data_IF_869280377985
#
_entry.id   IF_869280377985
#
_cell.length_a   1.000
_cell.length_b   1.000
_cell.length_c   1.000
_cell.angle_alpha   90.00
_cell.angle_beta   90.00
_cell.angle_gamma   90.00
#
_symmetry.space_group_name_H-M   'P 1'
#
loop_
_entity.id
_entity.type
_entity.pdbx_description
1 polymer ?
#
# COMPACT_ATOMS: atom_id res chain seq x y z
N UNK A 1 57.02 30.46 13.56
CA UNK A 1 56.87 31.05 12.33
C UNK A 1 55.66 30.14 11.06
N UNK A 2 54.44 30.90 11.28
CA UNK A 2 53.17 30.81 10.66
C UNK A 2 52.13 30.23 11.18
N UNK A 3 51.38 31.46 11.26
CA UNK A 3 49.47 31.10 12.20
C UNK A 3 48.76 30.26 10.87
N UNK A 4 48.32 29.32 11.77
CA UNK A 4 46.87 28.98 11.05
C UNK A 4 46.11 29.13 11.69
N UNK A 5 45.45 30.31 10.67
CA UNK A 5 44.17 30.86 11.12
C UNK A 5 43.37 29.60 11.60
N UNK A 6 41.77 30.33 12.49
CA UNK A 6 40.83 29.56 13.07
C UNK A 6 39.69 29.72 11.91
N UNK A 7 39.80 28.64 11.92
CA UNK A 7 37.76 29.16 10.93
C UNK A 7 36.68 28.76 11.80
N UNK A 8 35.86 29.71 11.89
CA UNK A 8 34.87 29.50 12.64
C UNK A 8 33.56 28.50 12.50
N UNK A 9 33.40 27.83 13.55
CA UNK A 9 32.39 26.66 13.22
C UNK A 9 30.91 27.68 13.24
N UNK A 10 30.04 27.99 12.24
CA UNK A 10 28.91 27.98 12.01
C UNK A 10 27.95 27.33 12.25
N UNK A 11 27.33 27.32 13.40
CA UNK A 11 26.22 26.28 14.16
C UNK A 11 25.13 26.58 13.35
N UNK A 12 24.35 25.32 12.24
CA UNK A 12 23.68 24.78 12.10
C UNK A 12 22.71 24.70 13.13
N UNK A 13 21.78 25.69 13.15
CA UNK A 13 20.52 25.70 13.59
C UNK A 13 19.80 24.62 13.21
N UNK A 14 19.26 23.92 14.24
CA UNK A 14 18.28 22.75 14.20
C UNK A 14 17.52 23.23 13.69
N UNK A 15 16.81 22.77 12.75
CA UNK A 15 15.18 22.59 12.33
C UNK A 15 14.56 22.15 13.07
N UNK A 16 13.44 22.59 14.16
CA UNK A 16 12.54 21.92 14.70
C UNK A 16 11.66 21.35 13.82
N UNK A 17 11.41 19.83 13.93
CA UNK A 17 10.46 19.50 13.06
C UNK A 17 9.14 20.11 12.91
N UNK A 18 8.05 20.34 12.05
CA UNK A 18 7.14 21.13 11.97
C UNK A 18 6.35 20.43 13.10
N UNK A 19 5.19 20.78 13.67
CA UNK A 19 4.42 20.13 14.02
C UNK A 19 3.17 19.31 13.24
N UNK A 20 2.78 18.40 13.50
CA UNK A 20 1.83 17.66 12.03
C UNK A 20 1.03 18.60 11.76
N UNK A 21 0.61 19.02 10.15
CA UNK A 21 -0.23 20.65 9.99
C UNK A 21 -1.80 19.65 10.43
N UNK A 22 -2.43 19.93 11.44
CA UNK A 22 -3.77 20.13 11.20
C UNK A 22 -4.44 19.88 10.49
N UNK A 23 -4.45 20.52 9.41
CA UNK A 23 -5.39 20.82 8.40
C UNK A 23 -5.64 19.12 7.70
N UNK A 24 -4.13 18.39 7.71
CA UNK A 24 -4.09 17.19 6.56
C UNK A 24 -4.82 16.44 7.31
N UNK A 25 -5.42 16.55 8.45
CA UNK A 25 -5.77 15.26 8.71
C UNK A 25 -7.34 15.55 8.96
N UNK A 26 -8.04 16.76 8.96
CA UNK A 26 -9.29 17.34 8.73
C UNK A 26 -9.68 17.02 6.75
N UNK A 27 -8.48 17.60 6.09
CA UNK A 27 -8.85 17.49 4.66
C UNK A 27 -9.02 15.78 4.27
N UNK A 28 -8.39 15.10 4.83
CA UNK A 28 -8.28 13.33 4.33
C UNK A 28 -9.47 12.67 4.99
N UNK A 29 -9.88 13.44 5.96
CA UNK A 29 -11.57 12.95 6.51
C UNK A 29 -12.58 13.60 5.65
N UNK A 30 -12.65 14.19 5.22
CA UNK A 30 -13.68 14.70 4.08
C UNK A 30 -13.55 14.56 2.80
N UNK A 31 -11.74 14.23 2.57
CA UNK A 31 -11.93 13.09 1.28
C UNK A 31 -12.62 11.33 1.12
N UNK A 32 -11.95 11.10 2.68
CA UNK A 32 -12.77 9.46 2.61
C UNK A 32 -14.64 9.85 2.48
N UNK A 33 -14.59 10.82 3.08
CA UNK A 33 -16.48 10.68 2.90
C UNK A 33 -17.03 11.36 1.71
N UNK A 34 -16.39 11.87 0.58
CA UNK A 34 -17.08 12.42 -0.21
C UNK A 34 -16.72 10.21 -1.42
N UNK A 35 -15.31 10.01 -1.05
CA UNK A 35 -14.93 8.32 -1.69
C UNK A 35 -16.29 7.57 -1.26
N UNK A 36 -16.32 7.77 -0.36
CA UNK A 36 -17.73 6.65 0.50
C UNK A 36 -18.67 6.84 0.25
N UNK A 37 -19.49 8.54 -0.01
CA UNK A 37 -20.67 8.90 -1.25
C UNK A 37 -20.28 8.25 -2.55
N UNK A 38 -19.52 8.35 -2.90
CA UNK A 38 -19.58 8.07 -4.71
C UNK A 38 -19.57 6.37 -4.39
N UNK A 39 -18.99 6.00 -3.74
CA UNK A 39 -18.93 4.29 -3.24
C UNK A 39 -20.25 3.73 -3.12
N UNK A 40 -20.60 4.17 -2.60
CA UNK A 40 -22.52 4.18 -2.24
C UNK A 40 -23.58 4.54 -3.15
N UNK A 41 -22.97 5.87 -4.08
CA UNK A 41 -23.88 5.71 -5.13
C UNK A 41 -23.50 4.51 -6.42
N UNK A 42 -23.11 3.54 -6.17
CA UNK A 42 -23.19 2.46 -6.88
C UNK A 42 -24.54 1.28 -6.41
N UNK A 43 -25.35 0.87 -7.41
CA UNK A 43 -26.41 0.42 -7.03
C UNK A 43 -26.11 -0.85 -6.31
N UNK A 44 -25.35 -1.85 -6.52
CA UNK A 44 -25.02 -2.79 -5.89
C UNK A 44 -24.08 -2.49 -4.69
N UNK A 45 -23.15 -1.82 -4.51
CA UNK A 45 -22.50 -1.24 -2.92
C UNK A 45 -23.46 -1.04 -2.23
N UNK A 46 -24.21 0.27 -2.54
CA UNK A 46 -25.34 0.53 -1.45
C UNK A 46 -26.52 -0.81 -1.37
N UNK A 47 -26.97 -1.93 -2.12
CA UNK A 47 -27.50 -3.23 -1.87
C UNK A 47 -26.99 -4.46 -1.16
N UNK A 48 -25.62 -3.96 -1.07
CA UNK A 48 -24.60 -5.35 -0.03
C UNK A 48 -24.49 -4.83 1.19
N UNK A 49 -24.75 -5.25 2.06
CA UNK A 49 -23.91 -4.87 3.60
C UNK A 49 -23.31 -5.10 4.39
N UNK A 50 -22.10 -6.29 3.78
CA UNK A 50 -20.96 -6.63 4.00
C UNK A 50 -20.15 -5.97 3.66
N UNK A 51 -20.06 -5.28 2.04
CA UNK A 51 -19.23 -4.12 1.26
C UNK A 51 -19.62 -3.34 1.62
N UNK A 52 -20.76 -2.37 2.44
CA UNK A 52 -20.91 -0.89 2.97
C UNK A 52 -20.06 -1.30 5.12
N UNK A 53 -20.49 -2.24 5.30
CA UNK A 53 -19.19 -2.44 6.93
C UNK A 53 -18.11 -2.31 6.46
N UNK A 54 -17.58 -3.04 5.48
CA UNK A 54 -15.86 -3.09 5.03
C UNK A 54 -15.68 -1.40 4.58
N UNK A 55 -16.25 -0.57 3.65
CA UNK A 55 -16.03 0.64 3.76
C UNK A 55 -15.83 1.38 4.83
N UNK A 56 -17.52 1.32 5.84
CA UNK A 56 -16.62 1.47 7.12
C UNK A 56 -16.30 1.70 7.65
N UNK A 57 -16.04 0.41 8.18
CA UNK A 57 -14.81 -0.12 8.75
C UNK A 57 -13.51 0.23 8.66
N UNK A 58 -12.90 0.46 7.53
CA UNK A 58 -11.95 1.26 7.27
C UNK A 58 -11.24 2.51 7.71
N UNK A 59 -11.88 3.28 8.30
CA UNK A 59 -11.47 4.26 9.23
C UNK A 59 -10.82 4.02 10.14
N UNK A 60 -11.36 2.89 10.33
CA UNK A 60 -10.86 2.39 12.15
C UNK A 60 -9.50 1.15 12.30
N UNK A 61 -9.57 0.91 10.51
CA UNK A 61 -8.60 -0.05 10.12
C UNK A 61 -6.92 1.19 10.03
N UNK A 62 -5.51 0.16 10.23
CA UNK A 62 -4.77 1.11 10.07
C UNK A 62 -4.45 0.78 8.31
N UNK A 63 -5.52 0.67 7.49
CA UNK A 63 -5.41 0.93 6.24
C UNK A 63 -4.33 1.95 5.79
N UNK A 64 -3.05 1.54 5.76
CA UNK A 64 -1.99 2.46 5.13
C UNK A 64 -2.32 3.37 4.56
N UNK A 65 -2.20 4.90 4.46
CA UNK A 65 -3.01 5.72 4.07
C UNK A 65 -3.14 6.22 2.38
N UNK A 66 -2.68 4.44 1.92
CA UNK A 66 -2.47 4.72 0.24
C UNK A 66 -3.64 5.32 -1.15
N UNK A 67 -4.93 5.15 -0.02
CA UNK A 67 -6.19 6.04 -0.58
C UNK A 67 -6.36 6.89 -0.89
N UNK A 68 -5.59 7.80 0.13
CA UNK A 68 -5.74 9.56 -0.46
C UNK A 68 -3.94 9.96 -1.41
N UNK A 69 -3.63 8.89 -1.63
CA UNK A 69 -2.37 9.97 -2.66
C UNK A 69 -2.69 9.74 -3.85
N UNK A 70 -3.63 9.70 -4.33
CA UNK A 70 -4.39 10.38 -5.63
C UNK A 70 -4.52 11.57 -5.42
N UNK A 71 -5.15 12.14 -4.37
CA UNK A 71 -5.44 13.73 -3.69
C UNK A 71 -4.41 13.95 -3.57
N UNK A 72 -3.18 13.84 -3.08
CA UNK A 72 -1.82 14.44 -3.16
C UNK A 72 -1.23 14.73 -4.24
N UNK A 73 -1.07 13.35 -5.26
CA UNK A 73 -0.51 13.34 -6.33
C UNK A 73 -0.87 14.36 -7.20
N UNK A 74 -2.39 14.44 -7.33
CA UNK A 74 -2.97 15.41 -8.12
C UNK A 74 -3.01 16.46 -7.92
N UNK A 75 -3.01 17.17 -6.28
CA UNK A 75 -2.58 18.73 -6.02
C UNK A 75 -1.01 18.82 -6.01
N UNK A 76 -0.09 18.47 -6.13
CA UNK A 76 1.15 18.47 -6.09
C UNK A 76 1.42 18.57 -7.46
N UNK A 77 0.33 18.25 -8.73
CA UNK A 77 0.73 18.69 -10.17
C UNK A 77 -0.18 19.63 -10.41
N UNK A 78 -0.89 20.58 -9.15
CA UNK A 78 -1.68 21.74 -9.53
C UNK A 78 -3.31 21.34 -9.44
N UNK A 79 -3.64 20.89 -10.09
CA UNK A 79 -5.37 19.73 -10.22
C UNK A 79 -5.86 20.06 -8.62
N UNK A 80 -7.14 19.98 -8.77
CA UNK A 80 -8.17 20.16 -7.60
C UNK A 80 -8.15 18.79 -6.79
N UNK A 81 -8.00 18.83 -5.46
CA UNK A 81 -8.64 17.51 -4.64
C UNK A 81 -9.39 16.86 -5.56
N UNK A 82 -11.27 17.58 -5.86
CA UNK A 82 -12.09 16.77 -6.30
C UNK A 82 -11.94 16.04 -7.94
N UNK A 83 -11.18 16.62 -8.52
CA UNK A 83 -11.02 16.05 -9.77
C UNK A 83 -9.71 14.56 -9.68
N UNK A 84 -9.69 14.14 -8.05
CA UNK A 84 -8.57 12.56 -7.85
C UNK A 84 -9.74 11.97 -6.93
N UNK A 85 -11.34 12.40 -6.82
CA UNK A 85 -11.88 11.71 -5.69
C UNK A 85 -12.32 10.08 -6.75
N UNK A 86 -12.39 10.06 -7.88
CA UNK A 86 -12.62 8.97 -8.15
C UNK A 86 -11.47 7.69 -8.57
N UNK A 87 -10.25 8.61 -8.34
CA UNK A 87 -9.43 7.60 -8.80
C UNK A 87 -8.97 7.27 -7.22
N UNK A 88 -9.14 8.04 -6.32
CA UNK A 88 -8.60 7.58 -4.78
C UNK A 88 -10.05 6.58 -4.11
N UNK A 89 -11.16 6.24 -5.09
CA UNK A 89 -12.22 5.50 -4.86
C UNK A 89 -11.71 3.72 -5.02
N UNK A 90 -11.49 4.59 -6.70
CA UNK A 90 -10.35 2.79 -7.01
C UNK A 90 -9.27 2.49 -6.35
N UNK A 91 -8.37 3.52 -5.94
CA UNK A 91 -7.42 2.74 -5.14
C UNK A 91 -7.73 2.35 -3.83
N UNK A 92 -8.64 2.91 -3.48
CA UNK A 92 -9.52 2.44 -1.92
C UNK A 92 -9.75 0.72 -1.83
N UNK A 93 -10.69 1.20 -3.19
CA UNK A 93 -11.31 -0.66 -3.56
C UNK A 93 -9.98 -1.50 -3.97
N UNK A 94 -9.39 -1.10 -4.90
CA UNK A 94 -8.14 -1.92 -4.84
C UNK A 94 -7.11 -2.76 -3.33
N UNK A 95 -7.22 -1.32 -2.34
CA UNK A 95 -6.78 -1.74 -1.13
C UNK A 95 -7.58 -2.89 -0.38
N UNK A 96 -8.47 -2.45 -0.17
CA UNK A 96 -10.03 -3.61 0.40
C UNK A 96 -9.38 -5.16 -0.44
N UNK A 97 -9.46 -5.16 -1.34
CA UNK A 97 -9.84 -6.31 -2.41
C UNK A 97 -8.29 -7.07 -1.91
N UNK A 98 -7.40 -6.21 -2.03
CA UNK A 98 -6.18 -6.82 -2.04
C UNK A 98 -6.06 -7.25 -0.65
N UNK A 99 -6.20 -6.57 0.35
CA UNK A 99 -6.78 -7.18 1.48
C UNK A 99 -6.78 -8.82 2.09
N UNK A 100 -8.37 -8.60 1.71
CA UNK A 100 -9.14 -9.54 1.30
C UNK A 100 -8.61 -11.11 1.07
N UNK A 101 -7.64 -10.31 -0.57
CA UNK A 101 -7.07 -12.05 -0.80
C UNK A 101 -6.09 -12.32 0.02
N UNK A 102 -5.09 -11.31 0.54
CA UNK A 102 -3.84 -11.86 1.23
C UNK A 102 -4.12 -12.17 2.83
N UNK A 103 -5.47 -11.75 3.24
CA UNK A 103 -5.86 -12.02 4.52
C UNK A 103 -6.36 -13.61 4.53
N UNK A 104 -6.46 -14.09 3.01
CA UNK A 104 -6.83 -15.44 2.95
C UNK A 104 -6.05 -17.05 2.57
N UNK A 105 -4.86 -15.93 2.27
CA UNK A 105 -3.76 -16.87 1.23
C UNK A 105 -2.67 -16.98 2.42
N UNK A 106 -2.65 -15.82 3.77
CA UNK A 106 -1.49 -16.04 4.78
C UNK A 106 -2.81 -16.85 5.66
N UNK A 107 -3.88 -17.22 5.22
CA UNK A 107 -4.70 -17.72 6.81
C UNK A 107 -4.68 -16.92 8.07
N UNK A 108 -4.19 -15.27 7.79
CA UNK A 108 -4.39 -14.87 8.97
C UNK A 108 -5.32 -14.61 9.84
N UNK A 109 -5.08 -14.95 11.27
CA UNK A 109 -6.56 -15.29 12.12
C UNK A 109 -7.08 -13.68 12.44
N UNK A 110 -6.55 -12.41 11.84
CA UNK A 110 -7.19 -11.05 12.20
C UNK A 110 -7.91 -10.97 10.90
N UNK A 111 -8.55 -11.99 10.07
CA UNK A 111 -8.49 -11.65 8.92
C UNK A 111 -10.02 -11.36 8.74
N UNK A 112 -10.58 -10.74 7.79
CA UNK A 112 -12.24 -10.65 7.62
C UNK A 112 -12.99 -11.81 7.48
N UNK A 113 -12.45 -12.86 6.48
CA UNK A 113 -12.55 -14.10 6.22
C UNK A 113 -13.15 -14.79 7.31
N UNK A 114 -12.32 -14.74 8.62
CA UNK A 114 -12.67 -15.56 9.71
C UNK A 114 -14.28 -15.23 10.09
N UNK A 115 -14.46 -13.86 9.69
CA UNK A 115 -15.62 -13.63 10.09
C UNK A 115 -16.67 -13.57 8.96
N UNK A 116 -16.45 -13.44 7.79
CA UNK A 116 -17.36 -13.50 6.67
C UNK A 116 -17.70 -14.90 5.94
N UNK A 117 -16.29 -15.96 6.22
CA UNK A 117 -16.08 -17.08 5.74
C UNK A 117 -15.62 -17.18 4.12
N UNK A 118 -14.59 -17.78 3.51
CA UNK A 118 -13.81 -17.86 2.86
C UNK A 118 -14.62 -17.45 1.33
N UNK A 119 -15.75 -18.29 1.01
CA UNK A 119 -16.28 -18.17 0.09
C UNK A 119 -16.78 -16.33 -0.48
N UNK A 120 -17.54 -15.87 0.75
CA UNK A 120 -18.13 -14.52 0.91
C UNK A 120 -17.18 -13.56 0.76
N UNK A 121 -15.45 -13.39 1.47
CA UNK A 121 -14.82 -12.98 1.15
C UNK A 121 -13.94 -12.62 -0.05
N UNK A 122 -13.64 -14.01 -0.51
CA UNK A 122 -13.09 -13.62 -2.37
C UNK A 122 -14.20 -13.40 -2.88
N UNK A 123 -15.09 -13.57 -3.00
CA UNK A 123 -16.29 -12.93 -4.13
C UNK A 123 -16.77 -11.26 -3.64
N UNK A 124 -16.51 -10.89 -2.34
CA UNK A 124 -16.30 -9.19 -1.97
C UNK A 124 -15.05 -8.67 -2.38
N UNK A 125 -13.56 -9.32 -2.39
CA UNK A 125 -12.24 -8.96 -3.02
C UNK A 125 -12.86 -8.66 -4.47
N UNK A 126 -13.50 -9.65 -5.67
CA UNK A 126 -13.53 -9.70 -6.62
C UNK A 126 -14.50 -8.32 -7.10
N UNK A 127 -15.65 -8.00 -6.12
CA UNK A 127 -16.75 -7.03 -5.94
C UNK A 127 -15.82 -5.65 -5.95
N UNK A 128 -14.92 -5.72 -5.25
CA UNK A 128 -14.30 -4.35 -4.84
C UNK A 128 -13.57 -3.85 -5.77
N UNK A 129 -12.62 -5.01 -6.46
CA UNK A 129 -12.24 -4.82 -7.88
C UNK A 129 -13.37 -4.32 -8.66
N UNK A 130 -13.99 -4.76 -9.22
CA UNK A 130 -15.14 -4.63 -10.42
C UNK A 130 -15.58 -2.78 -9.94
N UNK A 131 -16.00 -2.84 -8.41
CA UNK A 131 -16.21 -1.11 -7.65
C UNK A 131 -14.98 -0.02 -8.24
N UNK A 132 -13.63 -0.55 -8.29
CA UNK A 132 -12.89 0.19 -8.40
C UNK A 132 -12.53 1.01 -10.05
N UNK A 133 -12.76 -0.13 -10.63
CA UNK A 133 -13.20 0.25 -12.37
C UNK A 133 -14.83 0.92 -12.66
N UNK A 134 -15.73 0.42 -11.91
CA UNK A 134 -16.92 1.46 -12.00
C UNK A 134 -16.63 2.86 -11.56
N UNK A 135 -16.10 3.00 -10.01
CA UNK A 135 -15.79 4.65 -9.54
C UNK A 135 -14.81 5.21 -10.83
N UNK A 136 -14.19 4.61 -11.72
CA UNK A 136 -13.28 5.58 -12.51
C UNK A 136 -14.45 5.68 -13.90
N UNK A 137 -15.15 5.00 -13.73
CA UNK A 137 -16.20 5.43 -14.84
C UNK A 137 -17.38 6.59 -14.76
N UNK A 138 -16.57 7.75 -14.79
CA UNK A 138 -16.95 8.36 -14.34
C UNK A 138 -17.43 9.65 -15.53
N UNK A 139 -18.79 10.27 -16.06
CA UNK A 139 -18.98 11.25 -17.11
C UNK A 139 -17.83 12.83 -17.10
N UNK A 140 -17.88 13.16 -16.00
CA UNK A 140 -17.25 14.06 -15.50
C UNK A 140 -15.69 13.89 -15.99
N UNK A 141 -15.14 12.95 -15.77
CA UNK A 141 -13.54 12.32 -16.74
C UNK A 141 -13.73 12.88 -18.05
N UNK A 142 -12.79 13.37 -18.61
CA UNK A 142 -12.65 13.38 -20.08
C UNK A 142 -11.91 11.76 -20.77
N UNK A 143 -12.84 11.31 -21.66
CA UNK A 143 -12.66 10.08 -21.95
C UNK A 143 -11.29 9.70 -22.27
N UNK A 144 -10.09 10.05 -22.72
CA UNK A 144 -8.81 9.47 -23.23
C UNK A 144 -8.38 9.82 -21.71
N UNK A 145 -8.67 10.79 -20.63
CA UNK A 145 -7.97 10.09 -19.54
C UNK A 145 -8.55 9.27 -18.65
N UNK A 146 -9.88 9.15 -18.83
CA UNK A 146 -10.71 7.89 -18.41
C UNK A 146 -9.98 6.61 -18.49
N UNK A 147 -9.43 6.26 -20.03
CA UNK A 147 -8.73 5.23 -20.66
C UNK A 147 -8.09 4.58 -19.61
N UNK A 148 -7.07 6.11 -19.71
CA UNK A 148 -5.64 5.96 -18.86
C UNK A 148 -5.90 5.90 -17.21
N UNK A 149 -6.47 5.97 -17.02
CA UNK A 149 -7.05 5.59 -15.34
C UNK A 149 -7.24 4.47 -15.53
N UNK A 150 -8.04 3.38 -16.07
CA UNK A 150 -8.60 2.50 -16.18
C UNK A 150 -7.50 1.71 -16.62
N UNK A 151 -6.93 1.76 -17.43
CA UNK A 151 -5.46 1.49 -17.79
C UNK A 151 -4.31 1.33 -16.56
N UNK A 152 -4.43 2.14 -16.58
CA UNK A 152 -3.27 2.23 -14.83
C UNK A 152 -3.74 1.14 -13.46
N UNK A 153 -5.18 1.42 -13.61
CA UNK A 153 -5.77 0.28 -12.39
C UNK A 153 -5.70 -1.00 -12.38
N UNK A 154 -5.92 -1.78 -14.03
CA UNK A 154 -5.73 -2.77 -14.55
C UNK A 154 -4.03 -3.42 -13.94
N UNK A 155 -3.37 -2.48 -14.91
CA UNK A 155 -1.66 -2.86 -14.71
C UNK A 155 -1.47 -3.38 -13.55
N UNK A 156 -1.70 -2.50 -12.86
CA UNK A 156 -1.81 -2.17 -11.08
C UNK A 156 -2.22 -3.41 -10.44
N UNK A 157 -3.41 -3.75 -10.94
CA UNK A 157 -4.30 -5.26 -10.41
C UNK A 157 -3.37 -6.07 -10.44
N UNK A 158 -2.73 -6.20 -12.04
CA UNK A 158 -2.48 -7.65 -12.34
C UNK A 158 -0.77 -7.74 -11.82
N UNK A 159 -0.21 -6.97 -11.76
CA UNK A 159 0.87 -6.71 -11.57
C UNK A 159 1.25 -7.29 -9.74
N UNK A 160 0.13 -6.61 -9.02
CA UNK A 160 -0.28 -6.66 -7.34
C UNK A 160 -0.84 -8.39 -7.38
N UNK A 161 -1.43 -8.98 -7.87
CA UNK A 161 -2.01 -10.24 -7.78
C UNK A 161 -0.88 -11.09 -8.53
N UNK A 162 0.22 -10.90 -9.61
CA UNK A 162 1.54 -11.27 -9.72
C UNK A 162 2.28 -11.75 -8.56
N UNK A 163 2.49 -10.28 -8.20
CA UNK A 163 3.93 -10.53 -6.90
C UNK A 163 3.27 -10.92 -5.63
N UNK A 164 1.57 -11.46 -5.49
CA UNK A 164 0.98 -12.24 -4.42
C UNK A 164 1.43 -13.91 -4.46
N UNK A 165 1.30 -14.05 -6.14
CA UNK A 165 1.77 -15.10 -6.57
C UNK A 165 3.19 -16.08 -6.05
N UNK A 166 3.98 -14.35 -6.15
CA UNK A 166 5.18 -14.64 -6.25
C UNK A 166 5.93 -15.24 -4.56
N UNK A 167 4.92 -14.18 -3.58
CA UNK A 167 5.03 -14.02 -1.97
C UNK A 167 4.74 -15.45 -1.25
N UNK A 168 3.54 -16.31 -2.47
CA UNK A 168 3.23 -18.00 -1.89
C UNK A 168 4.20 -18.58 -1.87
N UNK A 169 5.76 -18.13 -2.45
CA UNK A 169 6.76 -19.49 -2.49
C UNK A 169 7.73 -18.87 -1.72
N UNK A 170 8.64 -19.97 -1.25
CA UNK A 170 9.29 -19.79 -0.33
C UNK A 170 10.52 -18.82 -0.92
N UNK A 171 10.78 -18.31 -0.58
CA UNK A 171 12.39 -17.24 -1.16
C UNK A 171 13.62 -17.81 -0.18
N UNK A 172 14.43 -18.37 -1.19
CA UNK A 172 16.02 -19.11 -0.76
C UNK A 172 16.95 -17.84 -1.02
N UNK A 173 16.82 -16.52 -1.38
CA UNK A 173 18.15 -15.65 -1.50
C UNK A 173 17.64 -14.15 -1.50
N UNK A 174 18.11 -13.16 -1.45
CA UNK A 174 17.87 -11.63 -1.39
C UNK A 174 17.51 -11.07 -2.66
N UNK A 175 17.70 -11.83 -3.74
CA UNK A 175 17.54 -11.23 -5.17
C UNK A 175 15.65 -11.77 -5.58
N UNK A 176 15.71 -13.27 -5.02
CA UNK A 176 14.70 -13.50 -5.11
C UNK A 176 13.07 -12.54 -4.16
N UNK A 177 14.01 -12.33 -2.74
CA UNK A 177 13.09 -11.11 -2.06
C UNK A 177 12.70 -10.04 -3.16
N UNK A 178 13.74 -9.24 -3.37
CA UNK A 178 13.47 -8.30 -3.88
C UNK A 178 12.45 -8.24 -4.91
N UNK A 179 12.51 -9.61 -5.67
CA UNK A 179 11.10 -9.51 -6.87
C UNK A 179 10.12 -9.69 -6.33
N UNK A 180 9.73 -10.62 -5.04
CA UNK A 180 8.51 -10.38 -4.38
C UNK A 180 8.32 -9.45 -4.01
N UNK A 181 9.12 -8.12 -3.39
CA UNK A 181 8.89 -6.73 -2.42
C UNK A 181 8.63 -6.32 -3.69
N UNK A 182 9.17 -5.98 -4.93
CA UNK A 182 8.87 -5.78 -5.75
C UNK A 182 7.80 -5.45 -7.21
N UNK A 183 7.08 -6.86 -6.50
CA UNK A 183 5.90 -7.28 -7.39
C UNK A 183 4.72 -6.91 -6.10
N UNK A 184 5.06 -6.94 -5.06
CA UNK A 184 3.58 -7.01 -4.13
C UNK A 184 3.06 -5.77 -3.76
N UNK A 185 4.09 -4.85 -3.22
CA UNK A 185 3.51 -3.59 -2.65
C UNK A 185 3.56 -2.49 -3.33
N UNK A 186 4.49 -2.21 -4.08
CA UNK A 186 4.85 -1.10 -4.96
C UNK A 186 4.27 -1.30 -6.25
N UNK A 187 3.29 -1.82 -6.94
CA UNK A 187 2.21 -1.59 -8.06
C UNK A 187 1.15 -0.58 -7.44
N UNK A 188 0.87 -0.81 -6.17
CA UNK A 188 -0.17 -0.32 -5.38
C UNK A 188 -0.10 1.10 -5.11
N UNK A 189 1.05 1.09 -4.41
CA UNK A 189 1.76 3.17 -4.35
C UNK A 189 2.03 3.68 -5.70
N UNK A 190 2.72 2.91 -6.38
CA UNK A 190 2.93 3.77 -7.55
C UNK A 190 1.39 4.09 -8.50
N UNK A 191 0.91 3.16 -8.75
CA UNK A 191 -0.34 3.28 -9.35
C UNK A 191 -1.29 4.57 -8.70
N UNK A 192 -1.13 4.49 -7.50
CA UNK A 192 -1.85 5.60 -6.84
C UNK A 192 -1.81 7.15 -6.85
N UNK A 193 0.00 7.20 -7.08
CA UNK A 193 0.42 8.40 -7.22
C UNK A 193 0.16 8.97 -8.39
N UNK A 194 0.29 7.54 -9.70
CA UNK A 194 0.40 7.90 -11.11
C UNK A 194 -1.19 8.15 -11.48
N UNK A 195 -2.33 7.57 -10.74
CA UNK A 195 -3.60 8.23 -10.79
C UNK A 195 -4.05 9.76 -10.81
N UNK A 196 -3.50 9.81 -9.59
CA UNK A 196 -3.65 11.25 -8.89
C UNK A 196 -3.23 12.11 -9.98
N UNK A 197 -2.12 11.90 -10.10
CA UNK A 197 -0.84 12.72 -10.97
C UNK A 197 -2.13 13.16 -12.80
N UNK A 198 -2.42 11.51 -13.19
CA UNK A 198 -3.29 11.45 -14.84
C UNK A 198 -4.40 12.53 -14.29
N UNK A 199 -5.37 12.36 -13.29
CA UNK A 199 -7.02 12.97 -13.28
C UNK A 199 -6.49 14.47 -12.67
N UNK A 200 -4.87 15.14 -12.09
CA UNK A 200 -4.87 16.23 -12.39
C UNK A 200 -4.29 17.26 -13.61
N UNK A 201 -4.02 16.15 -14.59
CA UNK A 201 -3.53 16.82 -15.98
C UNK A 201 -2.92 16.78 -15.79
N UNK A 202 -1.30 16.42 -15.39
CA UNK A 202 -0.08 16.25 -15.38
C UNK A 202 -0.07 15.54 -16.66
N UNK A 203 1.58 15.77 -17.42
CA UNK A 203 1.74 14.92 -18.63
C UNK A 203 2.32 14.01 -18.51
N UNK A 204 2.05 12.64 -19.15
CA UNK A 204 2.36 11.46 -18.87
C UNK A 204 3.70 11.22 -18.31
N UNK A 205 5.02 12.00 -18.95
CA UNK A 205 6.12 11.92 -17.93
C UNK A 205 6.27 12.17 -16.90
N UNK A 206 5.39 13.35 -15.90
CA UNK A 206 5.47 13.65 -14.55
C UNK A 206 4.56 12.33 -13.97
N UNK A 207 3.56 12.20 -14.68
CA UNK A 207 2.64 11.27 -13.89
C UNK A 207 3.81 9.71 -14.05
N UNK A 208 4.53 9.45 -14.96
CA UNK A 208 5.36 8.30 -14.73
C UNK A 208 6.63 8.76 -13.60
N UNK A 209 6.91 9.53 -13.04
CA UNK A 209 7.75 10.41 -11.69
C UNK A 209 7.48 9.64 -10.57
N UNK A 210 5.90 10.26 -10.62
CA UNK A 210 5.16 10.09 -9.38
C UNK A 210 5.09 8.37 -9.56
N UNK A 211 4.53 7.50 -10.44
CA UNK A 211 4.84 6.32 -10.47
C UNK A 211 6.26 5.73 -9.51
N UNK A 212 6.96 6.41 -10.45
CA UNK A 212 8.17 5.70 -9.91
C UNK A 212 8.44 5.90 -8.12
N UNK A 213 8.06 7.30 -7.65
CA UNK A 213 8.07 7.55 -6.55
C UNK A 213 7.19 7.07 -5.56
N UNK A 214 6.10 6.15 -5.83
CA UNK A 214 5.31 5.36 -5.52
C UNK A 214 6.08 3.86 -5.38
N UNK A 215 6.50 3.92 -6.27
CA UNK A 215 6.91 2.02 -6.00
C UNK A 215 8.10 2.28 -5.32
N UNK A 216 8.98 2.84 -5.24
CA UNK A 216 9.93 3.63 -3.77
C UNK A 216 9.77 3.26 -2.57
N UNK A 217 8.10 4.21 -2.26
CA UNK A 217 7.78 4.30 -1.55
C UNK A 217 6.37 2.98 -0.76
N UNK A 218 6.85 2.23 -1.84
CA UNK A 218 5.47 0.79 -1.49
C UNK A 218 6.96 -0.13 -1.05
N UNK A 219 7.98 0.15 -1.70
CA UNK A 219 9.40 -0.90 -1.31
C UNK A 219 9.49 -0.49 0.00
N UNK A 220 9.73 0.65 1.19
CA UNK A 220 10.06 1.08 2.15
C UNK A 220 9.29 0.75 2.98
N UNK A 221 7.63 0.44 2.33
CA UNK A 221 6.33 0.81 3.71
C UNK A 221 6.85 -1.15 3.84
N UNK A 222 6.96 -2.34 2.35
CA UNK A 222 7.03 -3.39 2.69
C UNK A 222 8.00 -3.67 3.50
N UNK A 223 9.52 -2.74 3.64
CA UNK A 223 10.63 -3.57 4.52
C UNK A 223 9.90 -3.00 5.86
N UNK A 224 9.34 -2.20 5.86
CA UNK A 224 9.36 -1.47 7.08
C UNK A 224 8.36 -2.52 8.09
N UNK A 225 7.31 -2.95 7.39
CA UNK A 225 6.27 -3.83 7.70
C UNK A 225 7.10 -5.65 7.82
N UNK A 226 8.04 -5.94 7.14
CA UNK A 226 9.03 -6.82 7.17
C UNK A 226 9.95 -6.84 8.95
N UNK A 227 10.15 -5.63 9.02
CA UNK A 227 11.09 -5.28 10.49
C UNK A 227 10.12 -5.16 11.46
N UNK A 228 8.83 -4.60 11.68
CA UNK A 228 8.34 -4.38 12.60
C UNK A 228 7.45 -5.76 13.29
N UNK A 229 7.12 -6.27 11.57
CA UNK A 229 6.47 -8.12 12.06
C UNK A 229 7.68 -8.44 12.79
N UNK A 230 9.39 -8.61 12.44
CA UNK A 230 10.05 -9.63 13.44
C UNK A 230 10.11 -9.07 14.58
N UNK A 231 10.24 -7.73 14.72
CA UNK A 231 10.36 -7.19 16.20
C UNK A 231 9.02 -7.46 17.03
N UNK A 232 7.59 -8.06 16.40
CA UNK A 232 6.56 -8.17 17.46
C UNK A 232 6.22 -8.98 18.95
N UNK A 233 6.14 -9.05 19.21
CA UNK A 233 5.72 -9.54 20.54
C UNK A 233 4.34 -10.32 21.14
N UNK A 234 3.37 -11.11 21.10
CA UNK A 234 3.75 -12.17 20.57
C UNK A 234 4.36 -12.37 18.76
N UNK A 235 5.27 -12.93 18.57
CA UNK A 235 5.63 -13.36 17.01
C UNK A 235 4.63 -13.29 16.11
N UNK A 236 4.74 -12.62 14.94
CA UNK A 236 3.92 -12.34 14.12
C UNK A 236 3.35 -14.00 13.54
N UNK A 237 2.40 -13.49 12.52
CA UNK A 237 2.43 -15.33 11.80
C UNK A 237 2.68 -15.56 11.27
N UNK A 238 3.80 -14.64 10.36
CA UNK A 238 4.79 -14.57 9.08
C UNK A 238 5.97 -14.98 9.68
N UNK A 239 6.32 -14.42 11.03
CA UNK A 239 7.44 -15.11 11.64
C UNK A 239 7.59 -16.41 11.97
N UNK A 240 5.77 -17.42 12.47
CA UNK A 240 5.65 -18.63 12.63
C UNK A 240 5.65 -19.70 11.18
N UNK A 241 4.98 -18.77 10.12
CA UNK A 241 5.13 -19.45 9.17
C UNK A 241 6.19 -19.38 8.19
N UNK A 242 7.56 -18.51 9.15
CA UNK A 242 8.88 -18.65 8.04
C UNK A 242 8.58 -18.13 6.84
N UNK A 243 7.58 -16.90 6.46
CA UNK A 243 7.16 -16.11 5.43
C UNK A 243 8.26 -15.29 5.00
N UNK A 244 8.48 -14.29 3.64
CA UNK A 244 9.33 -14.05 3.04
C UNK A 244 9.33 -12.80 3.48
N UNK A 245 9.88 -12.93 4.69
CA UNK A 245 9.96 -11.59 5.67
C UNK A 245 11.91 -11.53 6.12
N UNK A 246 12.61 -9.91 5.28
CA UNK A 246 13.79 -9.45 5.14
C UNK A 246 14.71 -9.97 6.78
N UNK A 247 14.81 -9.54 7.56
CA UNK A 247 15.34 -10.11 8.53
C UNK A 247 15.49 -11.55 8.58
N UNK A 248 14.25 -11.87 8.95
CA UNK A 248 14.75 -13.65 8.78
C UNK A 248 15.58 -14.19 7.70
N UNK A 249 15.51 -13.73 6.32
CA UNK A 249 16.42 -14.03 5.67
C UNK A 249 17.67 -13.75 6.04
N UNK A 250 17.61 -12.72 6.52
CA UNK A 250 19.19 -12.34 6.52
C UNK A 250 19.84 -13.56 7.94
N UNK A 251 18.68 -13.52 8.81
CA UNK A 251 18.95 -14.33 9.73
C UNK A 251 19.34 -15.74 9.66
N UNK A 252 18.60 -16.04 8.38
CA UNK A 252 19.14 -17.52 7.84
C UNK A 252 20.70 -17.94 6.82
N UNK A 253 20.60 -16.66 6.15
CA UNK A 253 21.40 -16.54 4.94
C UNK A 253 22.99 -15.64 5.40
N UNK A 254 22.71 -14.74 6.21
CA UNK A 254 24.12 -14.37 6.75
C UNK A 254 25.24 -15.09 7.28
N UNK A 255 26.40 -14.45 6.93
CA UNK A 255 27.28 -14.51 8.09
C UNK A 255 27.34 -14.02 9.19
N UNK A 256 26.95 -14.10 10.33
CA UNK A 256 26.73 -13.96 11.63
C UNK A 256 27.22 -14.69 13.11
N UNK A 257 27.61 -14.38 13.97
CA UNK A 257 28.04 -15.24 15.09
C UNK A 257 26.88 -16.24 15.65
N UNK A 258 25.65 -15.60 15.61
CA UNK A 258 24.48 -16.62 16.00
C UNK A 258 23.64 -16.87 15.40
N UNK A 259 24.12 -17.03 13.87
CA UNK A 259 23.29 -18.08 12.48
C UNK A 259 22.88 -19.30 13.02
N UNK A 260 24.03 -20.26 13.80
CA UNK A 260 24.04 -21.75 13.92
C UNK A 260 23.10 -21.78 15.12
N UNK A 261 23.09 -20.81 15.78
CA UNK A 261 22.12 -20.88 16.91
C UNK A 261 20.47 -20.96 16.34
N UNK A 262 20.55 -19.20 15.59
CA UNK A 262 19.14 -19.08 15.19
C UNK A 262 18.40 -20.37 14.16
N UNK A 263 19.74 -21.31 13.16
CA UNK A 263 19.34 -22.37 12.42
C UNK A 263 18.30 -23.38 13.28
N UNK A 264 19.23 -23.28 14.80
CA UNK A 264 18.80 -25.05 15.86
C UNK A 264 17.94 -24.51 16.53
N UNK A 265 17.18 -22.91 16.24
CA UNK A 265 15.91 -22.75 17.26
C UNK A 265 14.68 -23.03 15.79
N UNK A 266 14.82 -21.97 15.09
CA UNK A 266 14.24 -22.38 14.04
C UNK A 266 13.42 -23.73 13.64
N UNK A 267 14.33 -24.85 13.48
CA UNK A 267 14.02 -26.14 12.91
C UNK A 267 13.12 -26.64 14.73
N UNK A 268 13.17 -26.27 15.74
CA UNK A 268 12.81 -26.83 16.59
C UNK A 268 11.29 -26.26 17.33
N UNK A 269 10.43 -24.89 16.60
CA UNK A 269 9.38 -24.98 16.34
C UNK A 269 8.34 -25.57 15.65
N UNK A 270 8.73 -27.12 15.11
CA UNK A 270 7.40 -27.53 14.73
C UNK A 270 7.16 -28.62 15.90
N UNK A 271 7.53 -28.77 16.67
CA UNK A 271 6.79 -29.19 17.47
C UNK A 271 5.95 -28.50 18.90
#
# INVERSE_FOLDING_TARGET
LTEVGRAGSASRAGATPAAPDQNHGRDSILHFEHLQARLRGLPQVAAWPQMLALIEGAVHRDLQCAWDFPVVACQAVGGRPEAALAAAAAVFCSLVSIHLVDDLLDDDPRGDFRRLGVGPAANLALAFQAAGHAALDDPEIAPAVRAELQACLAEMALATAFGQHLDSREVGDEAEYWQVVGAKTPPLFGAALRLGALAGGAPAAVAGELDRLGRLLGMFVQVSDDLADALRQPASADWQRRSNNLPMLYAMTADHPARAEFLALSTRSED
#
